data_IF_698066181940
#
_entry.id   IF_698066181940
#
_cell.length_a   1.000
_cell.length_b   1.000
_cell.length_c   1.000
_cell.angle_alpha   90.00
_cell.angle_beta   90.00
_cell.angle_gamma   90.00
#
_symmetry.space_group_name_H-M   'P 1'
#
loop_
_entity.id
_entity.type
_entity.pdbx_description
1 polymer ?
#
# COMPACT_ATOMS: atom_id res chain seq x y z
N UNK A 1 -17.40 7.31 23.40
CA UNK A 1 -17.95 7.28 22.07
C UNK A 1 -17.24 6.38 21.54
N UNK A 2 -17.01 4.98 21.46
CA UNK A 2 -16.08 3.95 20.96
C UNK A 2 -15.64 4.09 20.01
N UNK A 3 -14.61 4.79 19.00
CA UNK A 3 -14.23 4.69 17.99
C UNK A 3 -14.17 3.56 17.39
N UNK A 4 -15.32 2.73 16.48
CA UNK A 4 -15.31 1.88 15.94
C UNK A 4 -13.87 1.46 15.29
N UNK A 5 -13.16 0.64 15.52
CA UNK A 5 -12.34 0.12 14.53
C UNK A 5 -12.60 0.82 13.08
N UNK A 6 -11.74 1.66 12.10
CA UNK A 6 -11.98 2.01 10.70
C UNK A 6 -11.66 0.99 10.07
N UNK A 7 -13.37 0.64 9.26
CA UNK A 7 -13.48 -0.04 8.25
C UNK A 7 -12.84 0.23 6.84
N UNK A 8 -12.16 -0.40 6.97
CA UNK A 8 -11.07 -0.66 5.73
C UNK A 8 -11.75 -0.24 4.24
N UNK A 9 -12.94 -0.26 4.34
CA UNK A 9 -13.69 -0.46 3.01
C UNK A 9 -14.49 0.76 2.72
N UNK A 10 -14.75 1.57 3.72
CA UNK A 10 -15.41 2.80 3.87
C UNK A 10 -14.23 4.21 3.48
N UNK A 11 -12.92 3.93 3.31
CA UNK A 11 -11.68 4.64 3.24
C UNK A 11 -11.64 4.44 2.36
N UNK A 12 -11.49 3.25 1.45
CA UNK A 12 -10.73 3.26 0.08
C UNK A 12 -11.57 4.07 -0.76
N UNK A 13 -13.18 3.80 -0.48
CA UNK A 13 -14.52 4.59 -1.58
C UNK A 13 -14.18 6.03 -1.31
N UNK A 14 -13.77 6.67 -0.17
CA UNK A 14 -13.43 8.31 -0.14
C UNK A 14 -12.01 8.25 -0.69
N UNK A 15 -11.32 7.22 -0.91
CA UNK A 15 -10.32 8.09 -1.47
C UNK A 15 -10.32 7.86 -3.33
N UNK A 16 -11.01 6.99 -3.69
CA UNK A 16 -11.51 6.61 -5.41
C UNK A 16 -12.73 7.96 -5.31
N UNK A 17 -13.33 8.52 -4.22
CA UNK A 17 -13.94 9.36 -4.74
C UNK A 17 -13.60 11.08 -4.95
N UNK A 18 -12.24 11.11 -4.39
CA UNK A 18 -11.14 12.27 -4.51
C UNK A 18 -10.21 12.13 -5.25
N UNK A 19 -10.51 11.15 -6.31
CA UNK A 19 -9.47 10.73 -7.17
C UNK A 19 -7.48 10.73 -6.58
N UNK A 20 -7.81 10.52 -5.23
CA UNK A 20 -6.04 9.87 -4.75
C UNK A 20 -5.87 8.16 -5.03
N UNK A 21 -6.34 7.40 -5.89
CA UNK A 21 -6.57 6.12 -5.81
C UNK A 21 -5.16 6.27 -6.38
N UNK A 22 -4.36 6.84 -6.88
CA UNK A 22 -2.78 6.86 -7.85
C UNK A 22 -2.23 6.64 -6.41
N UNK A 23 -2.14 7.63 -5.36
CA UNK A 23 -0.99 7.98 -4.26
C UNK A 23 -1.17 7.10 -2.72
N UNK A 24 -2.56 6.12 -2.99
CA UNK A 24 -2.83 5.86 -1.90
C UNK A 24 -2.94 3.71 -2.40
N UNK A 25 -2.68 2.99 -1.26
CA UNK A 25 -3.37 1.53 -1.46
C UNK A 25 -4.11 1.36 -0.61
N UNK A 26 -4.75 0.31 -1.07
CA UNK A 26 -5.83 -0.11 -0.34
C UNK A 26 -5.82 -1.00 1.11
N UNK A 27 -4.77 -1.50 0.49
CA UNK A 27 -4.41 -2.41 1.77
C UNK A 27 -3.27 -2.94 1.41
N UNK A 28 -2.16 -3.80 2.29
CA UNK A 28 -1.09 -4.99 1.74
C UNK A 28 -1.45 -6.35 1.81
N UNK A 29 -1.65 -7.09 0.86
CA UNK A 29 -1.94 -8.34 0.29
C UNK A 29 -0.95 -9.57 0.36
N UNK A 30 -0.80 -10.70 0.33
CA UNK A 30 0.28 -11.55 0.26
C UNK A 30 0.90 -11.09 -0.99
N UNK A 31 -0.07 -10.80 -1.84
CA UNK A 31 0.59 -10.68 -3.49
C UNK A 31 0.30 -9.30 -3.99
N UNK A 32 0.97 -8.38 -4.19
CA UNK A 32 1.07 -7.08 -4.76
C UNK A 32 1.48 -6.92 -5.92
N UNK A 33 1.00 -6.41 -6.63
CA UNK A 33 0.88 -6.08 -8.55
C UNK A 33 0.93 -4.82 -8.31
N UNK A 34 1.96 -3.99 -9.12
CA UNK A 34 2.17 -2.57 -9.48
C UNK A 34 2.94 -2.38 -10.88
N UNK A 35 2.29 -1.72 -11.93
CA UNK A 35 2.83 -1.16 -13.17
C UNK A 35 4.32 -0.48 -12.51
N UNK A 36 5.13 -0.19 -13.86
CA UNK A 36 6.20 1.30 -13.14
C UNK A 36 5.45 2.37 -13.12
N UNK A 37 4.29 3.02 -14.31
CA UNK A 37 3.20 4.00 -13.94
C UNK A 37 2.63 4.05 -13.02
N UNK A 38 2.01 2.83 -12.59
CA UNK A 38 1.81 3.39 -11.33
C UNK A 38 2.88 3.49 -9.95
N UNK A 39 3.88 3.21 -9.77
CA UNK A 39 4.90 3.36 -9.01
C UNK A 39 5.26 4.89 -9.20
N UNK A 40 5.51 5.38 -10.59
CA UNK A 40 5.47 6.51 -10.98
C UNK A 40 4.83 7.65 -10.42
N UNK A 41 3.47 7.62 -10.44
CA UNK A 41 2.31 8.15 -9.89
C UNK A 41 2.09 8.67 -8.40
N UNK A 42 2.96 8.07 -7.79
CA UNK A 42 3.19 7.49 -5.87
C UNK A 42 4.34 9.01 -5.93
N UNK A 43 3.86 9.74 -5.08
CA UNK A 43 4.59 10.83 -4.35
C UNK A 43 6.17 10.43 -3.89
N UNK A 44 7.04 11.24 -3.97
CA UNK A 44 8.80 10.25 -4.40
C UNK A 44 8.99 9.45 -2.79
N UNK A 45 8.44 10.06 -1.78
CA UNK A 45 8.58 9.53 -0.38
C UNK A 45 7.89 8.37 -0.11
N UNK A 46 6.64 8.38 -0.65
CA UNK A 46 5.45 7.04 -0.79
C UNK A 46 6.26 6.00 -1.78
N UNK A 47 6.77 6.30 -2.92
CA UNK A 47 7.79 5.19 -3.35
C UNK A 47 8.58 4.43 -2.95
N UNK A 48 9.65 5.45 -2.35
CA UNK A 48 10.74 5.11 -1.65
C UNK A 48 10.70 4.38 -0.12
N UNK A 49 9.31 4.36 0.18
CA UNK A 49 8.67 3.89 1.35
C UNK A 49 8.17 2.33 0.62
N UNK A 50 7.74 2.34 -0.58
CA UNK A 50 6.77 1.27 -0.89
C UNK A 50 8.28 0.41 -1.21
N UNK A 51 9.30 0.78 -2.09
CA UNK A 51 10.13 -0.02 -2.88
C UNK A 51 11.33 -0.39 -1.31
N UNK A 52 11.03 0.55 -0.62
CA UNK A 52 12.12 0.11 0.60
C UNK A 52 11.71 -0.81 1.50
N UNK A 53 9.70 -1.05 1.82
CA UNK A 53 9.54 -1.96 2.17
C UNK A 53 9.21 -3.43 1.92
N UNK A 54 9.26 -3.38 0.37
CA UNK A 54 8.60 -4.57 -0.49
C UNK A 54 10.42 -5.24 -0.18
N UNK A 55 11.07 -4.63 -0.48
CA UNK A 55 12.93 -4.91 -0.52
C UNK A 55 13.12 -5.63 0.39
N UNK A 56 12.62 -4.89 2.10
CA UNK A 56 13.17 -5.63 3.37
C UNK A 56 12.08 -6.51 3.28
N UNK A 57 11.18 -6.82 3.02
CA UNK A 57 10.09 -7.71 3.95
C UNK A 57 9.18 -8.56 2.59
N UNK A 58 9.65 -8.74 1.53
CA UNK A 58 9.26 -9.40 0.18
C UNK A 58 10.14 -9.58 -0.80
N UNK A 59 9.83 -10.37 -1.72
CA UNK A 59 10.55 -11.36 -2.72
C UNK A 59 9.85 -10.09 -4.07
N UNK A 60 10.72 -9.28 -4.89
CA UNK A 60 10.09 -9.01 -6.15
C UNK A 60 10.80 -9.15 -7.58
N UNK A 61 9.44 -9.81 -7.96
CA UNK A 61 9.61 -10.32 -9.15
C UNK A 61 9.33 -9.16 -10.27
N UNK A 62 9.68 -9.38 -11.55
CA UNK A 62 9.39 -8.45 -12.78
C UNK A 62 9.01 -9.30 -13.75
N UNK A 63 7.40 -9.33 -14.10
CA UNK A 63 7.34 -10.06 -15.29
C UNK A 63 6.52 -9.28 -16.18
N UNK A 64 6.56 -8.90 -17.30
CA UNK A 64 5.43 -8.49 -17.90
C UNK A 64 5.22 -7.10 -18.14
N UNK A 65 6.32 -6.03 -17.75
CA UNK A 65 6.05 -5.00 -17.02
C UNK A 65 5.58 -4.38 -16.12
N UNK A 66 4.55 -6.18 -15.09
CA UNK A 66 4.60 -5.91 -13.71
C UNK A 66 5.52 -5.97 -12.72
N UNK A 67 5.52 -5.15 -11.71
CA UNK A 67 6.13 -5.62 -10.49
C UNK A 67 5.31 -6.47 -9.51
N UNK A 68 5.72 -7.34 -9.46
CA UNK A 68 4.87 -8.26 -8.06
C UNK A 68 5.58 -8.17 -6.81
N UNK A 69 5.05 -8.17 -5.85
CA UNK A 69 5.68 -8.50 -4.50
C UNK A 69 5.17 -9.14 -3.80
N UNK A 70 5.96 -10.25 -3.26
CA UNK A 70 5.27 -11.59 -2.86
C UNK A 70 5.94 -11.54 -1.06
N UNK A 71 4.98 -11.57 -0.28
CA UNK A 71 4.66 -11.23 1.22
C UNK A 71 4.70 -12.38 1.90
N UNK A 72 5.17 -12.98 2.81
CA UNK A 72 5.01 -14.35 3.54
C UNK A 72 4.39 -13.56 4.62
N UNK A 73 3.44 -14.53 5.24
CA UNK A 73 2.54 -14.28 6.49
C UNK A 73 3.05 -13.04 7.56
N UNK A 74 3.71 -13.55 8.09
CA UNK A 74 4.92 -12.81 8.91
C UNK A 74 5.17 -11.25 8.45
N UNK A 75 5.30 -11.42 7.32
CA UNK A 75 6.21 -10.18 6.61
C UNK A 75 4.86 -8.90 6.33
N UNK A 76 3.81 -9.87 6.20
CA UNK A 76 2.80 -9.12 6.10
C UNK A 76 2.36 -7.80 6.98
N UNK A 77 2.40 -8.01 8.18
CA UNK A 77 2.00 -7.33 8.89
C UNK A 77 3.19 -6.22 9.80
N UNK A 78 4.43 -6.34 9.04
CA UNK A 78 5.43 -5.72 9.21
C UNK A 78 5.49 -4.62 8.29
N UNK A 79 5.11 -4.98 6.69
CA UNK A 79 5.02 -4.58 5.70
C UNK A 79 4.02 -3.63 5.95
N UNK A 80 2.74 -3.98 6.38
CA UNK A 80 1.31 -2.80 6.68
C UNK A 80 1.83 -1.92 8.24
N UNK A 81 2.64 -2.13 8.77
CA UNK A 81 3.23 -1.10 9.38
C UNK A 81 4.00 -0.29 9.54
N UNK A 82 5.10 -0.46 8.34
CA UNK A 82 5.95 0.37 7.61
C UNK A 82 5.28 1.10 7.01
N UNK A 83 4.52 0.70 5.86
CA UNK A 83 3.38 1.73 5.36
C UNK A 83 2.41 2.79 5.88
N UNK A 84 1.60 1.95 6.76
CA UNK A 84 1.35 2.97 7.38
C UNK A 84 1.84 4.03 8.16
N UNK A 85 2.88 4.19 8.35
CA UNK A 85 3.79 4.58 9.21
C UNK A 85 3.86 6.39 8.37
N UNK A 86 3.78 5.88 6.53
CA UNK A 86 3.63 6.77 5.49
C UNK A 86 2.22 7.08 5.11
N UNK A 87 1.58 6.66 5.85
CA UNK A 87 0.06 6.89 5.26
C UNK A 87 0.05 6.78 4.28
N UNK A 88 0.32 5.47 3.60
CA UNK A 88 -0.08 5.00 2.63
C UNK A 88 -1.31 4.10 2.22
N UNK A 89 -1.38 3.65 3.53
CA UNK A 89 -2.78 2.86 3.53
C UNK A 89 -3.72 2.99 3.51
N UNK A 90 -4.88 3.11 2.79
CA UNK A 90 -5.96 3.67 3.08
C UNK A 90 -7.37 2.82 4.26
N UNK A 91 -6.83 2.06 4.24
CA UNK A 91 -7.28 1.13 5.09
C UNK A 91 -7.43 2.23 7.22
N UNK A 92 -6.17 2.99 7.04
CA UNK A 92 -6.13 3.87 8.30
C UNK A 92 -5.91 5.27 8.42
N UNK A 93 -6.09 5.85 6.91
CA UNK A 93 -6.25 7.36 6.89
C UNK A 93 -7.79 7.34 7.89
N UNK A 94 -7.55 8.09 8.87
CA UNK A 94 -8.82 8.90 9.25
C UNK A 94 -8.97 10.17 8.35
N UNK A 95 -10.04 10.03 8.29
CA UNK A 95 -10.35 11.55 7.14
C UNK A 95 -11.17 12.04 8.38
#
# INVERSE_FOLDING_TARGET
MTFGIPCPANNWSAIQRRGLQDAHLRDVYPINGFTQARLDALPPERRQALCGTMQAHGRCEEHAGWIFCYLQPGEQEAARAALNAHAMLSAYINN
#
